data_IF_917181531712
#
_entry.id   IF_917181531712
#
_cell.length_a   1.000
_cell.length_b   1.000
_cell.length_c   1.000
_cell.angle_alpha   90.00
_cell.angle_beta   90.00
_cell.angle_gamma   90.00
#
_symmetry.space_group_name_H-M   'P 1'
#
loop_
_entity.id
_entity.type
_entity.pdbx_description
1 polymer ?
#
# COMPACT_ATOMS: atom_id res chain seq x y z
N UNK A 1 -26.33 50.56 -26.69
CA UNK A 1 -25.01 49.45 -26.96
C UNK A 1 -24.23 49.86 -25.59
N UNK A 2 -24.21 48.76 -24.64
CA UNK A 2 -23.39 48.56 -23.96
C UNK A 2 -22.44 47.71 -23.94
N UNK A 3 -21.15 48.30 -23.64
CA UNK A 3 -19.68 47.57 -24.17
C UNK A 3 -19.27 46.98 -23.04
N UNK A 4 -19.30 45.51 -22.91
CA UNK A 4 -18.98 44.26 -21.29
C UNK A 4 -17.51 44.43 -21.56
N UNK A 5 -17.34 44.84 -20.85
CA UNK A 5 -15.32 44.96 -20.39
C UNK A 5 -14.89 43.82 -19.98
N UNK A 6 -14.68 42.94 -20.27
CA UNK A 6 -13.78 41.51 -19.94
C UNK A 6 -13.16 41.88 -19.12
N UNK A 7 -13.02 41.72 -17.60
CA UNK A 7 -11.81 41.66 -16.89
C UNK A 7 -10.72 40.60 -17.23
N UNK A 8 -9.35 40.43 -16.38
CA UNK A 8 -8.20 39.75 -16.91
C UNK A 8 -8.67 39.00 -16.09
N UNK A 9 -8.20 37.53 -16.49
CA UNK A 9 -8.39 35.84 -16.30
C UNK A 9 -7.32 36.04 -15.17
N UNK A 10 -7.90 35.25 -13.62
CA UNK A 10 -6.96 35.35 -12.43
C UNK A 10 -5.45 34.43 -13.10
N UNK A 11 -4.54 34.79 -12.86
CA UNK A 11 -3.29 34.30 -12.86
C UNK A 11 -2.77 32.86 -12.53
N UNK A 12 -2.69 32.23 -12.86
CA UNK A 12 -2.76 30.64 -12.45
C UNK A 12 -1.63 30.82 -11.27
N UNK A 13 -1.89 30.02 -10.16
CA UNK A 13 -1.88 29.90 -8.69
C UNK A 13 -0.08 28.95 -8.60
N UNK A 14 1.03 29.25 -9.08
CA UNK A 14 1.94 28.78 -8.97
C UNK A 14 2.10 27.41 -8.25
N UNK A 15 2.98 26.08 -8.15
CA UNK A 15 2.90 25.47 -7.61
C UNK A 15 3.25 25.25 -6.07
N UNK A 16 2.39 25.04 -5.31
CA UNK A 16 2.65 25.16 -3.83
C UNK A 16 3.56 24.52 -3.45
N UNK A 17 4.90 25.15 -2.77
CA UNK A 17 6.26 25.39 -2.52
C UNK A 17 6.21 24.11 -1.20
N UNK A 18 5.29 23.93 -0.38
CA UNK A 18 5.16 23.01 0.21
C UNK A 18 5.00 21.33 0.10
N UNK A 19 4.57 20.98 -0.82
CA UNK A 19 4.22 19.71 -0.87
C UNK A 19 5.46 18.83 -1.06
N UNK A 20 6.47 18.95 -1.46
CA UNK A 20 7.72 18.39 -2.07
C UNK A 20 8.62 18.00 -1.04
N UNK A 21 8.55 17.67 0.17
CA UNK A 21 9.51 17.23 1.14
C UNK A 21 9.06 15.32 1.54
N UNK A 22 7.88 15.51 1.34
CA UNK A 22 8.16 13.66 1.41
C UNK A 22 8.54 12.71 1.20
N UNK A 23 8.90 12.74 -0.49
CA UNK A 23 9.78 12.30 -1.26
C UNK A 23 8.72 11.42 -1.74
N UNK A 24 7.53 11.44 -1.81
CA UNK A 24 6.22 10.46 -2.86
C UNK A 24 6.36 10.99 -4.28
N UNK A 25 6.38 12.49 -4.78
CA UNK A 25 6.62 12.77 -5.86
C UNK A 25 5.31 12.51 -6.87
N UNK A 26 3.92 13.03 -6.15
CA UNK A 26 2.71 12.24 -6.65
C UNK A 26 2.44 14.20 -7.18
N UNK A 27 1.47 13.89 -8.31
CA UNK A 27 0.93 14.87 -8.82
C UNK A 27 -0.79 14.44 -8.87
N UNK A 28 -1.59 16.30 -8.84
CA UNK A 28 -3.27 15.86 -8.74
C UNK A 28 -3.70 14.72 -10.15
N UNK A 29 -4.64 14.26 -10.14
CA UNK A 29 -4.77 12.97 -11.48
C UNK A 29 -4.39 11.51 -11.32
N UNK A 30 -3.28 11.77 -10.54
CA UNK A 30 -2.69 9.99 -10.86
C UNK A 30 -3.12 8.79 -9.73
N UNK A 31 -3.24 8.31 -10.50
CA UNK A 31 -3.82 6.86 -9.53
C UNK A 31 -2.71 5.97 -8.75
N UNK A 32 -2.76 5.88 -7.64
CA UNK A 32 -1.55 5.82 -6.56
C UNK A 32 -2.41 4.50 -5.86
N UNK A 33 -1.62 3.10 -5.29
CA UNK A 33 -1.30 2.16 -4.79
C UNK A 33 -0.87 2.33 -3.56
N UNK A 34 -1.25 2.50 -2.32
CA UNK A 34 -0.69 2.57 -0.94
C UNK A 34 -0.59 0.85 -0.15
N UNK A 35 0.94 0.45 -0.25
CA UNK A 35 0.62 -0.27 0.41
C UNK A 35 1.55 -0.64 1.37
N UNK A 36 1.20 -0.74 2.82
CA UNK A 36 2.01 -0.54 3.84
C UNK A 36 2.02 -2.26 4.17
N UNK A 37 3.43 -2.09 5.18
CA UNK A 37 4.18 -3.21 5.44
C UNK A 37 5.57 -3.02 6.02
N UNK A 38 5.74 -4.13 6.88
CA UNK A 38 7.16 -4.41 8.06
C UNK A 38 8.36 -4.47 6.93
N UNK A 39 7.73 -5.49 5.91
CA UNK A 39 8.88 -5.57 4.72
C UNK A 39 10.13 -6.34 5.24
N UNK A 40 10.19 -7.34 6.11
CA UNK A 40 11.08 -7.77 7.38
C UNK A 40 11.23 -9.58 6.91
N UNK A 41 11.96 -9.61 5.65
CA UNK A 41 12.27 -9.20 4.65
C UNK A 41 11.11 -8.25 3.34
N UNK A 42 11.78 -7.75 2.48
CA UNK A 42 10.54 -7.76 1.36
C UNK A 42 11.10 -8.99 0.36
N UNK A 43 9.89 -9.46 -0.49
CA UNK A 43 10.22 -10.74 -0.91
C UNK A 43 9.05 -10.55 -2.57
N UNK A 44 9.77 -11.72 -3.27
CA UNK A 44 8.33 -11.67 -4.39
C UNK A 44 7.09 -11.61 -4.34
N UNK A 45 6.86 -12.05 -2.90
CA UNK A 45 5.04 -11.71 -2.69
C UNK A 45 4.59 -10.12 -2.54
N UNK A 46 5.66 -9.54 -2.51
CA UNK A 46 5.28 -7.78 -2.05
C UNK A 46 5.24 -7.51 -3.65
N UNK A 47 6.18 -8.05 -4.30
CA UNK A 47 6.04 -7.62 -5.97
C UNK A 47 5.07 -7.96 -6.48
N UNK A 48 4.72 -9.40 -6.52
CA UNK A 48 3.68 -9.86 -6.85
C UNK A 48 2.09 -9.29 -6.56
N UNK A 49 2.00 -8.63 -5.47
CA UNK A 49 0.45 -7.40 -4.75
C UNK A 49 1.03 -6.77 -5.59
N UNK A 50 2.35 -6.11 -5.89
CA UNK A 50 2.14 -4.48 -6.88
C UNK A 50 2.12 -4.38 -8.23
N UNK A 51 2.84 -5.54 -8.69
CA UNK A 51 2.70 -6.03 -10.43
C UNK A 51 1.08 -6.31 -10.18
N UNK A 52 0.60 -7.06 -9.71
CA UNK A 52 -0.95 -7.06 -9.76
C UNK A 52 -1.86 -5.92 -10.01
N UNK A 53 -1.38 -4.91 -8.35
CA UNK A 53 -2.09 -3.91 -8.53
C UNK A 53 -2.16 -2.69 -9.60
N UNK A 54 -0.94 -2.65 -10.27
CA UNK A 54 -0.15 -1.95 -11.18
C UNK A 54 -1.31 -2.27 -12.85
N UNK A 55 -1.47 -3.35 -12.86
CA UNK A 55 -1.97 -3.74 -14.32
C UNK A 55 -3.40 -4.01 -13.60
N UNK A 56 -3.96 -4.58 -13.00
CA UNK A 56 -5.76 -5.09 -12.63
C UNK A 56 -6.54 -3.39 -12.56
N UNK A 57 -5.60 -2.77 -11.58
CA UNK A 57 -6.05 -1.14 -11.10
C UNK A 57 -5.68 -0.09 -12.19
N UNK A 58 -4.69 -0.13 -12.65
CA UNK A 58 -4.63 0.80 -14.13
C UNK A 58 -3.90 1.78 -13.06
N UNK A 59 -2.77 1.63 -12.29
CA UNK A 59 -2.18 2.62 -11.65
C UNK A 59 -1.14 2.89 -12.01
N UNK A 60 -0.55 4.53 -11.95
CA UNK A 60 0.72 4.85 -12.35
C UNK A 60 1.85 4.93 -11.25
N UNK A 61 1.52 4.58 -10.19
CA UNK A 61 2.11 4.64 -8.94
C UNK A 61 2.06 3.46 -8.45
N UNK A 62 2.45 2.73 -7.17
CA UNK A 62 2.69 1.73 -6.20
C UNK A 62 3.64 1.94 -5.50
N UNK A 63 3.03 3.14 -3.96
CA UNK A 63 4.13 3.71 -2.65
C UNK A 63 4.00 2.10 -1.90
N UNK A 64 5.17 1.74 -1.54
CA UNK A 64 5.61 0.49 -0.37
C UNK A 64 5.77 2.13 0.77
N UNK A 65 5.29 1.55 1.66
CA UNK A 65 4.92 2.41 3.18
C UNK A 65 5.63 1.75 4.03
N UNK A 66 6.73 1.59 4.28
CA UNK A 66 7.67 0.72 5.58
C UNK A 66 7.59 0.90 6.93
N UNK A 67 6.68 0.16 7.47
CA UNK A 67 6.69 0.57 8.84
C UNK A 67 7.67 0.56 9.59
N UNK A 68 8.00 1.64 10.07
CA UNK A 68 9.09 2.10 11.36
C UNK A 68 9.07 0.59 12.76
N UNK A 69 7.84 0.17 13.22
CA UNK A 69 7.67 -0.89 13.56
C UNK A 69 6.22 -1.55 13.62
N UNK A 70 5.76 -2.01 13.44
CA UNK A 70 4.53 -2.89 13.48
C UNK A 70 3.74 -2.97 14.65
N UNK A 71 2.93 -2.12 15.66
CA UNK A 71 2.75 -2.27 16.78
C UNK A 71 1.92 -3.91 17.43
N UNK A 72 1.61 -4.53 16.16
CA UNK A 72 1.52 -5.88 16.28
C UNK A 72 2.28 -7.19 16.73
N UNK A 73 3.58 -6.31 16.01
CA UNK A 73 4.57 -7.30 16.47
C UNK A 73 5.89 -7.31 17.20
N UNK A 74 6.44 -8.44 17.79
CA UNK A 74 7.96 -8.03 18.91
C UNK A 74 8.79 -7.65 17.96
N UNK A 75 9.20 -6.47 18.87
CA UNK A 75 10.52 -5.61 18.13
C UNK A 75 11.91 -6.69 18.22
N UNK A 76 11.86 -7.81 18.68
CA UNK A 76 13.24 -8.44 18.89
C UNK A 76 13.43 -9.43 17.48
N UNK A 77 12.48 -9.53 16.41
CA UNK A 77 12.34 -9.92 15.28
C UNK A 77 12.35 -8.89 14.63
N UNK A 78 12.19 -8.34 14.40
CA UNK A 78 12.01 -6.82 13.65
C UNK A 78 13.80 -6.43 12.67
N UNK A 79 14.17 -6.34 11.56
CA UNK A 79 15.45 -6.01 11.20
C UNK A 79 15.25 -4.65 11.61
N UNK A 80 16.29 -3.96 11.44
CA UNK A 80 16.35 -2.17 11.41
C UNK A 80 15.79 -1.60 10.41
N UNK A 81 15.35 -0.76 10.52
CA UNK A 81 14.70 -0.20 9.14
C UNK A 81 15.00 0.59 7.60
N UNK A 82 16.49 0.59 7.86
CA UNK A 82 17.52 0.98 7.01
C UNK A 82 17.82 -0.37 6.16
N UNK A 83 17.77 -1.56 6.48
CA UNK A 83 17.59 -3.26 6.12
C UNK A 83 17.04 -2.90 5.32
N UNK A 84 15.79 -2.98 6.12
CA UNK A 84 14.22 -3.12 5.53
C UNK A 84 14.05 -1.98 4.26
N UNK A 85 14.46 -1.14 4.40
CA UNK A 85 14.12 -0.09 3.57
C UNK A 85 14.85 -0.44 2.16
N UNK A 86 16.24 -0.98 2.41
CA UNK A 86 17.45 -1.22 1.10
C UNK A 86 16.77 -2.56 0.81
N UNK A 87 16.37 -3.92 1.20
CA UNK A 87 15.47 -5.04 0.70
C UNK A 87 14.37 -4.72 0.24
N UNK A 88 13.42 -3.61 0.47
CA UNK A 88 12.24 -2.68 -0.17
C UNK A 88 12.98 -2.77 -1.59
N UNK A 89 13.99 -1.93 -1.58
CA UNK A 89 14.62 -0.86 -3.26
C UNK A 89 14.42 -2.04 -3.63
N UNK A 90 15.61 -2.97 -3.10
CA UNK A 90 15.76 -3.77 -4.22
C UNK A 90 14.79 -5.04 -4.79
N UNK A 91 13.98 -5.28 -4.02
CA UNK A 91 12.46 -5.82 -4.50
C UNK A 91 11.49 -5.40 -5.53
N UNK A 92 11.25 -3.35 -5.28
CA UNK A 92 10.65 -2.78 -5.61
C UNK A 92 11.56 -2.47 -7.49
N UNK A 93 12.82 -2.45 -7.33
CA UNK A 93 13.32 -2.37 -8.71
C UNK A 93 13.10 -3.23 -9.45
N UNK A 94 12.52 -4.80 -9.16
CA UNK A 94 12.19 -5.95 -9.65
C UNK A 94 11.13 -5.79 -10.70
N UNK A 95 9.93 -4.90 -9.98
CA UNK A 95 8.63 -4.21 -10.52
C UNK A 95 8.64 -3.56 -11.68
N UNK A 96 9.58 -2.61 -11.64
CA UNK A 96 10.04 -1.10 -12.31
C UNK A 96 10.39 -0.22 -11.69
N UNK A 97 10.10 1.52 -12.52
CA UNK A 97 10.08 2.90 -12.34
C UNK A 97 8.57 3.48 -11.73
N UNK A 98 7.77 2.87 -11.62
CA UNK A 98 6.52 2.70 -11.02
C UNK A 98 6.67 3.11 -10.00
N UNK A 99 7.52 2.15 -8.82
CA UNK A 99 7.75 1.81 -7.43
C UNK A 99 8.42 2.83 -7.12
N UNK A 100 7.61 3.39 -5.90
CA UNK A 100 8.58 4.30 -4.75
C UNK A 100 8.48 3.42 -3.48
N UNK A 101 9.51 3.64 -2.53
CA UNK A 101 9.57 2.85 -1.47
C UNK A 101 9.88 4.07 -0.32
N UNK A 102 9.26 4.12 0.82
CA UNK A 102 9.17 4.97 1.20
C UNK A 102 8.91 4.87 2.86
N UNK A 103 9.57 5.59 4.05
CA UNK A 103 9.49 6.09 4.88
C UNK A 103 8.66 7.13 5.76
N UNK A 104 7.44 7.14 5.09
CA UNK A 104 6.82 7.88 5.11
C UNK A 104 6.18 7.85 6.63
N UNK A 105 6.00 7.07 7.37
CA UNK A 105 5.18 6.91 9.07
C UNK A 105 6.34 7.37 9.84
N UNK A 106 7.19 7.18 9.23
CA UNK A 106 9.35 7.33 9.92
C UNK A 106 8.87 9.34 10.13
N UNK A 107 8.70 9.57 9.09
CA UNK A 107 8.53 11.34 8.24
C UNK A 107 7.52 11.97 8.88
N UNK A 108 6.21 11.81 9.48
CA UNK A 108 5.34 11.86 9.66
C UNK A 108 5.18 11.89 11.02
N UNK A 109 5.83 10.78 11.92
CA UNK A 109 5.14 10.51 13.19
C UNK A 109 4.35 9.32 13.58
N UNK A 110 3.76 8.71 12.76
CA UNK A 110 2.34 8.09 12.77
C UNK A 110 2.79 6.79 13.21
N UNK A 111 1.58 6.18 14.11
CA UNK A 111 1.62 5.10 14.16
C UNK A 111 1.00 4.24 13.78
N UNK A 112 -0.23 4.51 13.16
CA UNK A 112 -1.60 3.69 12.81
C UNK A 112 -1.62 3.99 11.41
N UNK A 113 -2.26 2.64 10.86
CA UNK A 113 -2.34 2.61 9.34
C UNK A 113 -3.27 3.82 9.01
N UNK A 114 -4.08 3.92 9.99
CA UNK A 114 -5.62 5.15 9.48
C UNK A 114 -4.64 6.73 9.40
N UNK A 115 -3.94 7.05 10.96
CA UNK A 115 -3.40 8.40 10.73
C UNK A 115 -2.08 8.48 9.74
N UNK A 116 -1.53 7.30 9.17
CA UNK A 116 -0.50 7.43 7.82
C UNK A 116 -1.34 8.32 6.77
N UNK A 117 -2.09 7.07 6.46
CA UNK A 117 -3.30 7.27 5.40
C UNK A 117 -4.02 8.68 5.32
N UNK A 118 -4.60 9.17 6.69
CA UNK A 118 -5.04 10.79 6.59
C UNK A 118 -3.75 11.86 6.25
N UNK A 119 -2.93 11.49 6.36
CA UNK A 119 -1.79 12.41 6.62
C UNK A 119 -0.78 12.18 5.25
N UNK A 120 -1.23 11.20 4.46
CA UNK A 120 -0.50 10.83 2.82
C UNK A 120 -2.17 11.71 2.18
N UNK A 121 -3.16 11.41 2.11
CA UNK A 121 -4.45 12.11 1.55
C UNK A 121 -4.37 13.92 1.67
N UNK A 122 -3.95 13.86 3.13
CA UNK A 122 -3.68 15.39 3.18
C UNK A 122 -3.21 16.48 2.23
N UNK A 123 -1.66 16.00 2.27
CA UNK A 123 -0.88 16.03 1.60
C UNK A 123 -0.80 15.63 -0.04
N UNK A 124 -1.43 15.35 -1.00
CA UNK A 124 -1.78 14.69 -1.57
C UNK A 124 -2.93 15.27 -2.28
N UNK A 125 -3.89 16.81 -2.21
CA UNK A 125 -5.07 16.85 -2.96
C UNK A 125 -4.87 16.51 -4.22
N UNK A 126 -5.79 15.60 -4.55
CA UNK A 126 -6.70 15.37 -6.06
C UNK A 126 -5.90 13.96 -6.88
N UNK A 127 -4.65 13.41 -5.57
CA UNK A 127 -4.57 12.05 -6.14
C UNK A 127 -5.49 10.56 -5.66
N UNK A 128 -5.74 10.02 -6.88
CA UNK A 128 -6.44 9.26 -6.01
C UNK A 128 -6.24 7.78 -5.71
N UNK A 129 -6.28 7.64 -4.67
CA UNK A 129 -5.67 6.60 -3.72
C UNK A 129 -6.43 5.50 -3.58
N UNK A 130 -5.21 4.60 -3.41
CA UNK A 130 -6.10 2.82 -3.39
C UNK A 130 -5.56 2.20 -2.38
N UNK A 131 -5.85 1.77 -1.06
CA UNK A 131 -5.02 0.73 -0.10
C UNK A 131 -5.08 -0.32 -0.60
N UNK A 132 -4.18 -1.13 -1.11
CA UNK A 132 -3.57 -2.35 -1.10
C UNK A 132 -3.42 -3.36 0.25
N UNK A 133 -4.00 -4.39 0.22
CA UNK A 133 -3.66 -5.35 0.94
C UNK A 133 -3.22 -6.97 0.47
N UNK A 134 -2.82 -7.90 0.98
CA UNK A 134 -2.60 -9.30 0.97
C UNK A 134 -3.86 -9.60 1.33
N UNK A 135 -4.62 -10.87 1.15
CA UNK A 135 -5.59 -11.59 1.43
C UNK A 135 -5.36 -12.14 2.84
N UNK A 136 -3.90 -12.51 3.16
CA UNK A 136 -3.62 -12.73 5.01
C UNK A 136 -3.63 -11.75 5.59
N UNK A 137 -3.94 -10.38 5.19
CA UNK A 137 -4.15 -8.90 5.89
C UNK A 137 -5.89 -8.92 6.00
N UNK A 138 -6.66 -9.50 5.17
CA UNK A 138 -8.08 -9.18 5.04
C UNK A 138 -8.52 -9.85 6.07
N UNK A 139 -8.04 -11.23 6.85
CA UNK A 139 -8.74 -12.04 7.96
C UNK A 139 -8.43 -11.10 8.98
N UNK A 140 -7.48 -10.62 9.40
CA UNK A 140 -7.31 -10.18 10.76
C UNK A 140 -7.87 -8.45 10.69
N UNK A 141 -7.87 -7.68 9.31
CA UNK A 141 -8.09 -6.72 9.19
C UNK A 141 -9.15 -5.46 10.18
N UNK A 142 -10.26 -6.31 10.58
CA UNK A 142 -11.14 -5.90 11.35
C UNK A 142 -10.48 -5.64 12.54
N UNK A 143 -9.24 -6.37 13.21
CA UNK A 143 -8.91 -5.88 14.36
C UNK A 143 -7.78 -4.65 14.57
N UNK A 144 -7.50 -4.15 13.02
CA UNK A 144 -6.90 -2.82 12.67
C UNK A 144 -7.37 -1.40 13.71
N UNK A 145 -6.80 -0.63 14.21
CA UNK A 145 -7.16 0.54 14.27
C UNK A 145 -7.74 1.49 13.63
N UNK A 146 -9.30 1.55 13.37
CA UNK A 146 -9.83 2.42 12.82
C UNK A 146 -10.07 1.77 11.59
N UNK A 147 -10.11 0.90 11.44
CA UNK A 147 -10.30 -0.22 10.02
C UNK A 147 -11.84 0.43 9.18
N UNK A 148 -12.81 0.61 9.90
CA UNK A 148 -14.01 1.01 9.35
C UNK A 148 -13.79 2.48 8.64
N UNK A 149 -12.86 3.11 9.29
CA UNK A 149 -12.52 4.67 8.57
C UNK A 149 -11.65 4.58 7.62
N UNK A 150 -10.99 3.67 7.35
CA UNK A 150 -9.45 3.18 6.25
C UNK A 150 -10.28 2.84 5.02
N UNK A 151 -11.32 2.02 4.81
CA UNK A 151 -12.64 1.53 4.24
C UNK A 151 -13.37 2.95 3.69
N UNK A 152 -13.67 4.20 4.61
CA UNK A 152 -14.32 4.85 3.91
C UNK A 152 -13.66 6.03 3.66
N UNK A 153 -12.33 6.18 3.80
CA UNK A 153 -11.35 7.18 3.56
C UNK A 153 -10.98 7.36 2.09
N UNK A 154 -10.74 5.76 1.85
CA UNK A 154 -10.11 5.44 0.26
C UNK A 154 -10.30 4.04 -0.17
N UNK A 155 -10.70 3.80 -1.65
CA UNK A 155 -10.93 2.80 -2.20
C UNK A 155 -9.99 1.19 -1.79
N UNK A 156 -10.33 0.39 -1.33
CA UNK A 156 -9.52 -0.81 -1.07
C UNK A 156 -9.18 -1.82 -1.92
N UNK A 157 -7.96 -2.47 -2.30
CA UNK A 157 -7.76 -3.94 -3.29
C UNK A 157 -7.17 -4.55 -2.64
N UNK A 158 -8.05 -5.91 -2.30
CA UNK A 158 -7.08 -7.22 -2.01
C UNK A 158 -6.87 -8.20 -3.06
N UNK A 159 -5.64 -8.78 -2.64
CA UNK A 159 -4.57 -9.31 -4.03
C UNK A 159 -4.56 -10.71 -3.05
N UNK A 160 -4.96 -12.00 -3.71
CA UNK A 160 -4.86 -13.12 -3.32
C UNK A 160 -3.46 -13.20 -2.99
N UNK A 161 -3.45 -13.93 -1.73
CA UNK A 161 -1.93 -14.38 -1.31
C UNK A 161 -2.07 -16.29 -1.32
N UNK A 162 -1.13 -17.38 -1.37
CA UNK A 162 -1.51 -18.72 -1.13
C UNK A 162 -1.94 -18.66 0.38
N UNK A 163 -3.12 -19.75 0.77
CA UNK A 163 -2.93 -20.45 2.01
C UNK A 163 -3.99 -19.50 2.49
N UNK A 164 -4.79 -18.48 1.90
CA UNK A 164 -5.47 -17.04 2.74
C UNK A 164 -7.09 -17.29 1.99
N UNK A 165 -6.94 -17.66 0.83
CA UNK A 165 -8.70 -18.01 -0.08
C UNK A 165 -9.26 -18.19 0.68
N UNK A 166 -9.38 -18.94 1.75
CA UNK A 166 -11.03 -19.36 2.44
C UNK A 166 -11.04 -18.64 3.05
N UNK A 167 -10.06 -17.99 4.42
CA UNK A 167 -10.32 -17.22 5.44
C UNK A 167 -10.89 -15.45 5.18
N UNK A 168 -10.11 -15.33 4.05
CA UNK A 168 -10.26 -13.94 3.59
C UNK A 168 -12.02 -13.40 2.85
N UNK A 169 -12.73 -14.96 2.33
CA UNK A 169 -14.17 -14.79 1.81
C UNK A 169 -14.94 -14.47 2.86
N UNK A 170 -14.69 -15.27 4.45
CA UNK A 170 -15.29 -15.05 5.40
C UNK A 170 -15.03 -13.90 6.36
N UNK A 171 -13.86 -13.08 5.92
CA UNK A 171 -13.63 -12.16 7.08
C UNK A 171 -14.63 -11.08 7.18
N UNK A 172 -14.39 -10.63 8.20
CA UNK A 172 -16.03 -9.51 9.01
C UNK A 172 -15.65 -8.59 8.54
N UNK A 173 -14.51 -7.76 7.65
CA UNK A 173 -14.63 -6.88 6.86
C UNK A 173 -15.14 -6.76 6.07
N UNK A 174 -14.93 -8.11 4.74
CA UNK A 174 -15.75 -8.32 3.80
C UNK A 174 -16.92 -8.31 3.96
N UNK A 175 -17.57 -9.18 4.99
CA UNK A 175 -18.99 -9.13 5.32
C UNK A 175 -19.78 -8.00 5.45
N UNK A 176 -19.07 -7.10 6.39
CA UNK A 176 -19.32 -5.54 6.91
C UNK A 176 -19.80 -4.65 5.26
N UNK A 177 -18.66 -4.70 4.51
CA UNK A 177 -18.58 -3.87 3.28
C UNK A 177 -19.57 -4.21 1.84
N UNK A 178 -19.94 -6.08 2.63
CA UNK A 178 -20.08 -6.81 0.94
C UNK A 178 -20.91 -6.07 0.13
N UNK A 179 -21.57 -5.15 0.01
CA UNK A 179 -22.25 -4.04 -0.66
C UNK A 179 -21.64 -2.99 -1.65
N UNK A 180 -20.79 -3.01 -1.18
CA UNK A 180 -19.66 -2.04 -1.89
C UNK A 180 -18.44 -2.48 -2.59
N UNK A 181 -18.51 -3.44 -2.69
CA UNK A 181 -17.71 -4.91 -3.39
C UNK A 181 -17.94 -4.89 -4.99
N UNK A 182 -16.93 -4.64 -5.46
CA UNK A 182 -16.77 -4.19 -6.91
C UNK A 182 -16.35 -5.08 -7.81
N UNK A 183 -16.94 -5.83 -8.61
CA UNK A 183 -16.65 -7.12 -9.11
C UNK A 183 -15.03 -7.05 -9.81
N UNK A 184 -14.06 -7.83 -9.83
CA UNK A 184 -12.88 -8.11 -10.09
C UNK A 184 -12.78 -7.75 -11.29
N UNK A 185 -13.94 -7.73 -12.86
CA UNK A 185 -13.75 -7.59 -13.73
C UNK A 185 -13.43 -5.83 -13.67
N UNK A 186 -14.09 -5.57 -13.08
CA UNK A 186 -14.16 -4.09 -13.10
C UNK A 186 -13.24 -3.15 -12.20
N UNK A 187 -12.19 -3.71 -11.96
CA UNK A 187 -11.44 -3.65 -11.17
C UNK A 187 -10.41 -2.29 -11.57
N UNK A 188 -10.64 -1.94 -12.57
CA UNK A 188 -9.81 -0.61 -13.32
C UNK A 188 -10.23 0.87 -13.27
N UNK A 189 -11.96 0.29 -12.68
CA UNK A 189 -12.67 1.50 -12.26
C UNK A 189 -12.23 2.04 -10.60
N UNK A 190 -11.75 0.75 -9.98
CA UNK A 190 -11.92 1.11 -8.47
C UNK A 190 -10.82 2.56 -7.97
N UNK A 191 -10.00 2.79 -9.03
CA UNK A 191 -9.37 4.17 -8.13
C UNK A 191 -9.90 5.49 -8.53
N UNK A 192 -11.25 5.38 -9.30
CA UNK A 192 -11.76 6.56 -9.30
C UNK A 192 -12.97 6.86 -8.77
N UNK A 193 -13.53 5.56 -7.94
CA UNK A 193 -14.79 5.54 -7.35
C UNK A 193 -14.34 6.10 -5.68
N UNK A 194 -15.54 6.49 -5.51
CA UNK A 194 -15.84 7.43 -4.12
C UNK A 194 -15.60 5.97 -2.96
N UNK A 195 -15.09 5.90 -1.80
CA UNK A 195 -14.95 5.22 -0.97
C UNK A 195 -16.51 5.57 0.14
N UNK A 196 -17.25 4.35 0.67
CA UNK A 196 -16.41 3.12 0.56
C UNK A 196 -16.38 2.13 -0.43
N UNK A 197 -15.41 1.82 -1.59
CA UNK A 197 -15.43 0.81 -2.25
C UNK A 197 -14.23 -0.29 -2.47
N UNK A 198 -14.53 -1.43 -2.73
CA UNK A 198 -12.77 -2.36 -2.43
C UNK A 198 -13.43 -3.68 -3.64
N UNK A 199 -12.04 -4.36 -3.83
CA UNK A 199 -12.44 -5.23 -4.83
C UNK A 199 -11.24 -6.42 -4.60
N UNK A 200 -11.54 -7.87 -4.70
CA UNK A 200 -10.52 -9.00 -4.44
C UNK A 200 -10.41 -9.37 -5.88
N UNK A 201 -8.84 -9.70 -6.01
CA UNK A 201 -8.44 -9.90 -7.19
C UNK A 201 -7.96 -10.84 -6.67
N UNK A 202 -8.16 -11.98 -7.50
CA UNK A 202 -7.29 -13.54 -7.69
C UNK A 202 -6.24 -13.48 -8.42
N UNK A 203 -5.33 -13.80 -8.38
CA UNK A 203 -3.67 -13.51 -9.37
C UNK A 203 -3.20 -14.88 -9.07
N UNK A 204 -2.24 -15.57 -9.63
CA UNK A 204 -1.29 -16.95 -9.77
C UNK A 204 -0.73 -16.70 -8.43
N UNK A 205 -0.86 -17.86 -7.82
CA UNK A 205 0.02 -17.72 -6.41
C UNK A 205 1.26 -17.69 -6.18
N UNK A 206 2.03 -16.80 -5.28
CA UNK A 206 3.69 -16.71 -5.37
C UNK A 206 3.28 -17.25 -3.72
N UNK A 207 4.07 -18.70 -3.82
CA UNK A 207 4.10 -19.09 -2.15
C UNK A 207 5.49 -18.70 -1.29
N UNK A 208 6.18 -17.58 -2.19
CA UNK A 208 7.20 -16.77 -0.89
C UNK A 208 6.36 -16.01 0.48
N UNK A 209 6.60 -16.01 1.15
CA UNK A 209 6.39 -15.42 2.93
C UNK A 209 7.44 -15.05 3.68
N UNK A 210 7.33 -14.04 3.94
CA UNK A 210 8.85 -13.07 4.92
C UNK A 210 8.82 -14.44 6.07
N UNK A 211 7.98 -15.15 6.41
CA UNK A 211 8.26 -15.88 7.49
C UNK A 211 9.02 -17.44 6.93
N UNK A 212 8.67 -17.61 5.95
CA UNK A 212 9.33 -18.70 4.83
C UNK A 212 11.12 -18.35 4.89
N UNK A 213 10.80 -17.06 4.59
CA UNK A 213 12.60 -16.54 4.28
C UNK A 213 13.41 -16.53 5.23
N UNK A 214 12.58 -16.32 6.57
CA UNK A 214 13.36 -15.94 7.59
C UNK A 214 13.36 -17.56 8.50
N UNK A 215 13.17 -18.67 7.91
CA UNK A 215 13.17 -19.74 8.60
C UNK A 215 14.55 -20.41 7.95
N UNK A 216 14.48 -20.34 6.50
CA UNK A 216 15.28 -20.55 5.68
C UNK A 216 16.56 -19.63 5.30
N UNK A 217 16.84 -18.52 6.02
CA UNK A 217 17.81 -18.21 6.87
C UNK A 217 18.16 -18.75 7.82
N UNK A 218 17.61 -18.51 9.22
CA UNK A 218 18.08 -19.18 10.50
C UNK A 218 18.67 -20.50 10.12
N UNK A 219 18.01 -21.33 9.97
CA UNK A 219 18.58 -22.83 9.39
C UNK A 219 19.63 -23.13 8.38
N UNK A 220 20.30 -21.88 7.32
CA UNK A 220 21.84 -21.84 7.23
C UNK A 220 22.49 -21.49 8.09
N UNK A 221 22.40 -20.44 9.04
CA UNK A 221 23.24 -19.84 9.88
C UNK A 221 23.54 -21.04 10.59
N UNK A 222 22.68 -22.14 11.24
CA UNK A 222 23.81 -23.16 11.93
C UNK A 222 24.67 -24.29 11.21
N UNK A 223 24.52 -24.04 9.82
CA UNK A 223 25.49 -25.14 9.13
C UNK A 223 27.00 -24.69 9.06
N UNK A 224 27.33 -23.04 9.06
CA UNK A 224 28.56 -22.69 9.22
C UNK A 224 29.09 -22.74 10.57
N UNK A 225 29.42 -23.65 11.34
CA UNK A 225 30.28 -23.86 12.54
C UNK A 225 30.71 -24.92 12.24
N UNK A 226 31.81 -25.19 11.15
CA UNK A 226 32.96 -26.89 11.54
C UNK A 226 33.59 -26.87 12.45
N UNK A 227 33.15 -27.27 13.65
CA UNK A 227 34.64 -27.58 14.69
C UNK A 227 35.26 -27.83 13.70
N UNK A 228 36.53 -27.41 14.16
CA UNK A 228 38.12 -28.11 13.54
C UNK A 228 39.30 -26.37 14.70
#
# INVERSE_FOLDING_TARGET
>A
MSFFHAGPAPKGSGPCRGALRDGLDLAPGMKVGLFGGSFNPAHDGHAHVARTALRRLGLDRVVWLVSPQNPLKSSRDTAPLDERMASARAVAATVGPAMIVSDFETRAGTRWTIDTLRAVVARHPGVQFVWLMGSDNLADFHRWRGWTDIMRLMPVAVIARPGSLLDSRTAPAAARFARYRVPAAQAGLLPSLEAPAWTYLSAPLNHRSSTAIRAARAGRGEESNPIG
#
